data_IF_969001578093
#
_entry.id   IF_969001578093
#
_cell.length_a   1.000
_cell.length_b   1.000
_cell.length_c   1.000
_cell.angle_alpha   90.00
_cell.angle_beta   90.00
_cell.angle_gamma   90.00
#
_symmetry.space_group_name_H-M   'P 1'
#
loop_
_entity.id
_entity.type
_entity.pdbx_description
1 polymer ?
#
# COMPACT_ATOMS: atom_id res chain seq x y z
N UNK A 1 6.38 -4.15 19.69
CA UNK A 1 7.10 -3.36 19.09
C UNK A 1 7.30 -3.32 17.64
N UNK A 2 6.79 -2.82 16.61
CA UNK A 2 7.16 -3.07 15.82
C UNK A 2 8.41 -2.86 14.92
N UNK A 3 8.34 -4.37 14.06
CA UNK A 3 10.09 -4.61 13.75
C UNK A 3 9.41 -4.70 11.51
N UNK A 4 10.12 -3.55 11.15
CA UNK A 4 10.56 -3.70 9.67
C UNK A 4 11.40 -4.62 9.19
N UNK A 5 10.68 -5.36 7.84
CA UNK A 5 11.70 -6.26 7.50
C UNK A 5 11.00 -6.30 5.78
N UNK A 6 12.11 -6.61 4.87
CA UNK A 6 11.77 -7.13 3.66
C UNK A 6 10.50 -8.15 3.66
N UNK A 7 9.72 -8.03 2.77
CA UNK A 7 8.55 -8.64 2.76
C UNK A 7 8.76 -10.12 2.03
N UNK A 8 8.08 -11.26 2.46
CA UNK A 8 8.07 -12.35 1.90
C UNK A 8 6.48 -12.47 1.47
N UNK A 9 6.28 -13.33 0.48
CA UNK A 9 4.97 -13.64 -0.15
C UNK A 9 4.11 -14.23 0.64
N UNK A 10 4.79 -15.07 1.25
CA UNK A 10 4.19 -16.55 2.76
C UNK A 10 3.65 -14.65 4.03
N UNK A 11 4.09 -14.31 3.98
CA UNK A 11 3.27 -13.29 5.13
C UNK A 11 2.00 -12.39 4.77
N UNK A 12 1.77 -12.68 3.37
CA UNK A 12 0.31 -11.76 2.87
C UNK A 12 -1.07 -12.82 3.36
N UNK A 13 -0.53 -13.75 3.23
CA UNK A 13 -1.39 -14.56 3.41
C UNK A 13 -1.49 -15.19 4.89
N UNK A 14 -0.85 -14.45 5.74
CA UNK A 14 -0.98 -14.63 7.10
C UNK A 14 -1.76 -13.77 8.49
N UNK A 15 -2.15 -12.77 7.23
CA UNK A 15 -3.21 -11.63 7.82
C UNK A 15 -4.71 -12.00 7.40
N UNK A 16 -5.33 -12.53 7.96
CA UNK A 16 -6.61 -13.30 8.03
C UNK A 16 -7.87 -11.93 8.32
N UNK A 17 -7.14 -10.94 8.87
CA UNK A 17 -7.98 -10.24 9.21
C UNK A 17 -8.18 -8.73 8.59
N UNK A 18 -8.02 -8.65 6.93
CA UNK A 18 -7.29 -8.02 6.43
C UNK A 18 -8.32 -6.47 5.69
N UNK A 19 -7.62 -5.71 5.91
CA UNK A 19 -7.87 -4.60 5.32
C UNK A 19 -7.19 -4.19 3.75
N UNK A 20 -7.62 -4.08 2.55
CA UNK A 20 -6.55 -3.48 1.56
C UNK A 20 -6.93 -2.00 1.15
N UNK A 21 -6.25 -0.94 1.94
CA UNK A 21 -6.75 0.61 1.55
C UNK A 21 -5.90 1.01 0.30
N UNK A 22 -5.12 0.31 -0.38
CA UNK A 22 -4.52 0.55 -1.35
C UNK A 22 -4.58 -0.62 -2.19
N UNK A 23 -4.89 -0.49 -3.41
CA UNK A 23 -5.47 -1.95 -4.05
C UNK A 23 -4.73 -1.54 -5.46
N UNK A 24 -4.09 -2.75 -5.97
CA UNK A 24 -3.19 -3.02 -7.31
C UNK A 24 -4.32 -3.42 -8.34
N UNK A 25 -4.99 -2.81 -9.35
CA UNK A 25 -6.03 -3.20 -10.23
C UNK A 25 -5.61 -3.91 -11.64
N UNK A 26 -4.80 -4.62 -11.63
CA UNK A 26 -4.27 -5.65 -12.62
C UNK A 26 -4.89 -6.97 -12.14
N UNK A 27 -4.76 -8.14 -12.97
CA UNK A 27 -5.44 -9.53 -12.89
C UNK A 27 -4.16 -10.26 -11.50
N UNK A 28 -5.00 -10.54 -10.82
CA UNK A 28 -3.95 -10.89 -9.27
C UNK A 28 -3.10 -11.81 -9.72
N UNK A 29 -3.47 -13.06 -10.84
CA UNK A 29 -2.32 -13.71 -11.47
C UNK A 29 -1.07 -13.00 -11.88
N UNK A 30 -0.77 -12.24 -11.66
CA UNK A 30 0.44 -11.86 -11.88
C UNK A 30 1.01 -10.91 -10.18
N UNK A 31 0.51 -10.87 -9.32
CA UNK A 31 0.95 -9.97 -8.41
C UNK A 31 2.16 -10.28 -7.43
N UNK A 32 2.28 -12.01 -7.36
CA UNK A 32 3.43 -12.21 -6.99
C UNK A 32 4.52 -12.01 -8.05
N UNK A 33 4.36 -12.19 -9.33
CA UNK A 33 5.26 -11.13 -10.25
C UNK A 33 5.72 -9.90 -10.01
N UNK A 34 4.26 -9.13 -9.85
CA UNK A 34 4.62 -7.25 -9.93
C UNK A 34 4.78 -6.89 -8.50
N UNK A 35 4.89 -7.42 -7.32
CA UNK A 35 5.12 -7.35 -5.72
C UNK A 35 6.81 -7.49 -5.79
N UNK A 36 7.43 -8.29 -6.48
CA UNK A 36 8.96 -8.57 -6.69
C UNK A 36 9.66 -7.54 -7.35
N UNK A 37 9.14 -6.88 -8.30
CA UNK A 37 9.37 -5.45 -9.34
C UNK A 37 9.35 -4.65 -8.51
N UNK A 38 9.91 -4.38 -7.34
CA UNK A 38 9.90 -2.68 -6.09
C UNK A 38 10.82 -3.28 -5.56
N UNK A 39 10.16 -2.09 -4.20
CA UNK A 39 10.14 -2.23 -2.62
C UNK A 39 8.90 -2.75 -1.95
N UNK A 40 9.35 -3.52 -1.35
CA UNK A 40 8.03 -3.84 -0.33
C UNK A 40 8.68 -4.62 1.03
N UNK A 41 8.10 -4.45 1.92
CA UNK A 41 7.96 -4.37 3.62
C UNK A 41 7.12 -5.46 4.57
N UNK A 42 7.38 -6.22 5.07
CA UNK A 42 6.20 -6.41 6.09
C UNK A 42 6.89 -5.72 7.71
N UNK A 43 5.73 -5.82 8.49
CA UNK A 43 5.66 -4.91 9.37
C UNK A 43 4.73 -6.43 10.54
N UNK A 44 5.79 -6.46 11.44
CA UNK A 44 5.63 -7.20 13.02
C UNK A 44 5.49 -6.71 14.07
N UNK A 45 4.08 -6.75 14.96
CA UNK A 45 4.23 -6.91 16.11
C UNK A 45 3.95 -8.08 16.79
N UNK A 46 4.80 -8.35 18.04
CA UNK A 46 5.00 -9.17 18.71
C UNK A 46 5.11 -10.16 17.92
N UNK A 47 5.71 -10.86 17.32
CA UNK A 47 5.65 -12.22 16.58
C UNK A 47 4.66 -12.23 15.20
N UNK A 48 3.81 -10.98 15.23
CA UNK A 48 2.45 -11.24 14.20
C UNK A 48 2.52 -10.65 13.11
N UNK A 49 2.58 -10.95 11.85
CA UNK A 49 2.20 -10.02 10.86
C UNK A 49 1.01 -9.70 10.48
N UNK A 50 1.33 -7.74 10.98
CA UNK A 50 0.39 -6.78 11.06
C UNK A 50 -0.24 -6.58 9.45
N UNK A 51 1.10 -6.18 9.35
CA UNK A 51 0.81 -5.45 7.51
C UNK A 51 2.27 -6.18 6.66
N UNK A 52 1.64 -5.76 5.42
CA UNK A 52 2.71 -6.24 4.07
C UNK A 52 2.32 -4.45 3.42
N UNK A 53 3.07 -4.44 2.58
CA UNK A 53 2.85 -3.38 1.32
C UNK A 53 4.25 -2.55 1.30
N UNK A 54 4.08 -1.97 -0.45
CA UNK A 54 5.16 -1.65 -1.13
C UNK A 54 5.07 -1.24 -1.74
N UNK A 55 5.78 -0.69 -3.33
CA UNK A 55 5.86 0.21 -4.52
C UNK A 55 6.30 -0.97 -5.14
N UNK A 56 5.43 -1.07 -6.16
CA UNK A 56 5.64 -2.45 -7.66
C UNK A 56 5.43 -1.25 -8.67
N UNK A 57 6.98 -1.48 -9.22
CA UNK A 57 7.10 -0.72 -10.58
C UNK A 57 6.24 -1.41 -11.56
N UNK A 58 5.24 -0.29 -12.17
CA UNK A 58 4.68 -0.63 -13.66
C UNK A 58 5.54 -0.56 -14.91
N UNK A 59 6.44 0.85 -14.88
CA UNK A 59 7.10 1.01 -15.70
C UNK A 59 8.09 2.03 -15.47
N UNK A 60 9.26 2.00 -16.00
CA UNK A 60 10.62 3.19 -15.60
C UNK A 60 10.14 4.25 -14.65
N UNK A 61 8.63 4.11 -15.10
CA UNK A 61 7.98 6.41 -14.22
C UNK A 61 7.37 6.12 -13.83
N UNK A 62 6.62 5.00 -13.14
CA UNK A 62 5.32 4.89 -12.36
C UNK A 62 5.30 3.87 -11.92
N UNK A 63 5.18 3.34 -10.07
CA UNK A 63 5.02 2.76 -9.25
C UNK A 63 3.79 3.09 -8.76
N UNK A 64 2.89 1.52 -8.38
CA UNK A 64 1.88 1.47 -7.78
C UNK A 64 1.67 1.18 -6.39
N UNK A 65 1.61 1.87 -5.66
CA UNK A 65 1.39 1.55 -4.00
C UNK A 65 0.52 0.46 -4.10
N UNK A 66 0.95 -0.47 -3.25
CA UNK A 66 -0.30 -1.37 -2.40
C UNK A 66 0.03 -1.78 -1.32
N UNK A 67 -1.00 -2.53 -0.34
CA UNK A 67 -1.10 -2.40 0.88
C UNK A 67 -2.31 -3.47 1.93
N UNK A 68 -1.96 -3.99 2.76
CA UNK A 68 -2.64 -4.87 3.22
C UNK A 68 -1.98 -5.09 5.21
N UNK A 69 -3.72 -4.93 5.45
CA UNK A 69 -3.49 -4.37 6.86
C UNK A 69 -4.35 -5.09 7.68
N UNK A 70 -3.76 -5.67 8.74
CA UNK A 70 -4.61 -6.32 9.76
C UNK A 70 -5.76 -5.36 10.32
N UNK A 71 -6.91 -5.65 10.84
CA UNK A 71 -7.87 -5.05 11.59
C UNK A 71 -7.73 -4.29 13.00
N UNK A 72 -6.67 -5.10 13.41
CA UNK A 72 -6.24 -4.80 14.69
C UNK A 72 -5.07 -3.92 14.87
N UNK A 73 -4.75 -3.24 13.55
CA UNK A 73 -3.91 -2.01 13.34
C UNK A 73 -4.67 -0.72 13.74
N UNK A 74 -5.67 -0.79 13.80
CA UNK A 74 -7.28 0.12 14.51
C UNK A 74 -6.73 0.74 15.27
N UNK A 75 -7.07 -0.54 16.48
CA UNK A 75 -6.35 -0.40 17.99
C UNK A 75 -5.42 0.62 18.15
N UNK A 76 -4.70 1.22 17.68
CA UNK A 76 -3.68 2.15 17.56
C UNK A 76 -3.29 2.66 16.37
N UNK A 77 -4.45 3.11 15.92
CA UNK A 77 -4.33 4.41 14.43
C UNK A 77 -3.39 4.84 14.48
N UNK A 78 -2.98 5.87 15.28
CA UNK A 78 -1.57 7.27 14.81
C UNK A 78 -0.61 6.50 14.88
N UNK A 79 -0.05 5.26 15.66
CA UNK A 79 1.39 4.75 15.34
C UNK A 79 1.32 3.85 14.14
N UNK A 80 -0.12 3.42 13.63
CA UNK A 80 0.25 2.41 12.72
C UNK A 80 0.17 3.48 11.52
N UNK A 81 -0.51 4.48 11.20
CA UNK A 81 -0.36 5.81 10.26
C UNK A 81 0.93 6.28 10.36
N UNK A 82 1.58 6.59 11.15
CA UNK A 82 2.78 7.41 11.27
C UNK A 82 3.76 6.06 10.89
N UNK A 83 4.14 4.72 11.22
CA UNK A 83 4.55 3.57 10.97
C UNK A 83 4.49 3.67 9.27
N UNK A 84 3.12 4.03 8.96
CA UNK A 84 2.79 3.73 7.49
C UNK A 84 3.99 4.85 6.48
N UNK A 85 3.50 6.13 6.83
CA UNK A 85 3.62 7.36 6.41
C UNK A 85 5.43 7.43 6.44
N UNK A 86 5.81 7.27 7.24
CA UNK A 86 7.59 6.86 7.67
C UNK A 86 8.38 6.16 6.64
N UNK A 87 7.59 4.89 6.75
CA UNK A 87 8.31 3.79 5.91
C UNK A 87 7.61 4.24 4.04
N UNK A 88 6.65 4.91 4.18
CA UNK A 88 6.22 5.52 2.65
C UNK A 88 7.64 6.28 2.53
N UNK A 89 7.59 7.39 2.51
CA UNK A 89 8.96 8.43 2.66
C UNK A 89 10.35 7.53 2.57
N UNK A 90 10.60 6.57 3.29
CA UNK A 90 11.58 5.66 2.95
C UNK A 90 11.71 5.37 1.86
N UNK A 91 10.57 4.68 1.09
CA UNK A 91 10.90 4.21 -0.02
C UNK A 91 10.66 4.95 -0.97
N UNK A 92 9.82 5.75 -0.78
CA UNK A 92 9.67 6.88 -2.38
C UNK A 92 10.72 7.42 -1.99
N UNK A 93 11.83 7.97 -0.78
CA UNK A 93 13.26 8.49 -1.36
C UNK A 93 14.25 7.49 -2.55
N UNK A 94 14.14 6.32 -2.40
CA UNK A 94 14.94 5.25 -2.79
C UNK A 94 14.17 4.79 -4.41
N UNK A 95 13.27 5.50 -4.62
CA UNK A 95 12.75 5.31 -5.86
C UNK A 95 12.96 6.66 -6.53
N UNK A 96 13.84 7.49 -6.51
CA UNK A 96 14.25 8.69 -7.37
C UNK A 96 13.02 9.33 -7.89
N UNK A 97 12.63 10.35 -9.34
CA UNK A 97 11.95 10.99 -9.45
C UNK A 97 10.61 9.93 -9.87
N UNK A 98 10.13 8.81 -9.49
CA UNK A 98 9.02 7.76 -10.02
C UNK A 98 7.90 8.31 -9.67
N UNK A 99 6.55 8.71 -10.92
CA UNK A 99 5.07 8.55 -10.49
C UNK A 99 4.98 8.01 -9.62
N UNK A 100 4.31 7.62 -8.35
CA UNK A 100 3.61 7.24 -7.50
C UNK A 100 2.12 7.05 -7.55
N UNK A 101 1.50 5.69 -7.51
CA UNK A 101 -0.02 6.00 -7.51
C UNK A 101 -0.59 4.85 -6.77
N UNK A 102 -2.11 5.20 -6.62
CA UNK A 102 -2.84 4.24 -5.82
C UNK A 102 -3.51 4.03 -6.01
N UNK A 103 -5.03 2.86 -5.80
CA UNK A 103 -6.05 2.97 -5.81
C UNK A 103 -7.12 2.92 -5.03
N UNK A 104 -7.70 3.25 -4.78
CA UNK A 104 -8.41 3.59 -3.67
C UNK A 104 -10.32 3.19 -3.61
N UNK A 105 -11.00 2.40 -3.26
CA UNK A 105 -12.29 2.03 -3.38
C UNK A 105 -13.06 3.58 -3.08
N UNK A 106 -14.07 4.13 -3.86
CA UNK A 106 -15.06 5.09 -3.50
C UNK A 106 -15.88 4.79 -2.54
N UNK A 107 -15.72 5.93 -1.49
CA UNK A 107 -16.32 5.62 0.00
C UNK A 107 -15.99 5.39 0.61
N UNK A 108 -14.14 4.78 0.59
CA UNK A 108 -13.44 4.23 1.83
C UNK A 108 -12.63 5.28 2.48
N UNK A 109 -13.64 6.00 3.68
CA UNK A 109 -12.54 7.13 4.11
C UNK A 109 -11.41 6.58 4.89
N UNK A 110 -11.22 5.57 5.26
CA UNK A 110 -9.44 5.31 5.68
C UNK A 110 -9.03 5.40 4.83
N UNK A 111 -9.12 4.35 3.28
CA UNK A 111 -7.85 4.70 2.48
C UNK A 111 -7.52 5.63 2.22
N UNK A 112 -8.76 7.25 2.20
CA UNK A 112 -8.57 8.42 1.61
C UNK A 112 -7.97 9.32 2.86
N UNK A 113 -7.63 8.70 3.99
CA UNK A 113 -7.08 9.34 4.95
C UNK A 113 -5.77 9.00 4.99
N UNK A 114 -5.24 7.80 4.85
CA UNK A 114 -4.32 7.46 4.65
C UNK A 114 -3.03 7.67 3.69
N UNK A 115 -4.19 7.93 2.58
CA UNK A 115 -3.51 8.83 1.07
C UNK A 115 -2.86 9.75 1.28
N UNK A 116 -4.05 10.90 1.68
CA UNK A 116 -3.63 12.22 2.12
C UNK A 116 -2.32 11.74 3.11
N UNK A 117 -2.21 11.51 4.28
CA UNK A 117 -1.10 11.02 5.08
C UNK A 117 0.22 10.73 4.68
N UNK A 118 0.48 10.04 3.46
CA UNK A 118 1.08 9.46 3.06
C UNK A 118 1.41 10.81 2.01
N UNK A 119 1.03 11.92 1.59
CA UNK A 119 1.20 12.80 0.40
C UNK A 119 0.55 12.73 -0.71
N UNK A 120 -0.20 12.01 -0.82
CA UNK A 120 -1.07 11.47 -2.25
C UNK A 120 -2.26 12.21 -2.44
N UNK A 121 -2.26 12.87 -3.84
CA UNK A 121 -3.33 13.36 -4.00
C UNK A 121 -4.20 12.53 -4.83
N UNK A 122 -6.00 13.14 -5.06
CA UNK A 122 -6.67 12.54 -5.99
C UNK A 122 -6.48 12.60 -7.33
N UNK A 123 -6.86 12.22 -8.22
CA UNK A 123 -6.69 12.58 -8.86
C UNK A 123 -8.28 12.43 -9.63
N UNK A 124 -8.08 12.85 -11.35
CA UNK A 124 -10.11 13.27 -11.49
C UNK A 124 -10.30 11.76 -12.85
N UNK A 125 -9.20 10.94 -12.11
CA UNK A 125 -9.51 9.39 -12.91
C UNK A 125 -10.11 8.52 -12.11
N UNK A 126 -11.20 7.75 -12.24
CA UNK A 126 -12.13 6.50 -11.90
C UNK A 126 -11.73 5.28 -13.00
N UNK A 127 -11.74 4.02 -12.01
CA UNK A 127 -11.45 2.71 -12.59
C UNK A 127 -12.43 1.54 -12.00
N UNK A 128 -13.22 1.29 -12.88
CA UNK A 128 -14.24 -0.06 -12.33
C UNK A 128 -13.50 -0.75 -12.67
N UNK A 129 -13.68 -1.81 -11.32
CA UNK A 129 -12.74 -3.51 -11.55
C UNK A 129 -14.31 -4.19 -10.01
N UNK A 130 -14.35 -5.28 -10.64
CA UNK A 130 -14.77 -6.23 -9.75
C UNK A 130 -16.27 -5.32 -9.09
N UNK A 131 -16.97 -5.25 -10.07
CA UNK A 131 -18.25 -3.99 -9.60
C UNK A 131 -18.19 -2.87 -8.65
N UNK A 132 -17.04 -2.62 -8.56
CA UNK A 132 -16.40 -1.96 -7.76
C UNK A 132 -16.01 -0.67 -8.06
N UNK A 133 -15.96 0.86 -7.77
CA UNK A 133 -15.39 2.15 -8.84
C UNK A 133 -14.33 2.52 -7.55
N UNK A 134 -13.07 2.16 -8.66
CA UNK A 134 -11.55 2.84 -7.40
C UNK A 134 -11.55 4.55 -7.99
N UNK A 135 -10.77 5.16 -7.38
CA UNK A 135 -10.23 6.68 -7.37
C UNK A 135 -8.80 6.49 -7.40
N UNK A 136 -8.14 6.96 -8.45
CA UNK A 136 -6.47 7.27 -8.31
C UNK A 136 -6.07 8.24 -7.78
N UNK A 137 -5.18 7.86 -6.98
CA UNK A 137 -4.61 8.88 -6.47
C UNK A 137 -2.72 9.18 -6.69
N UNK A 138 -2.09 9.84 -6.84
CA UNK A 138 -0.99 10.45 -7.06
C UNK A 138 0.22 10.95 -6.35
N UNK A 139 1.15 11.10 -6.14
CA UNK A 139 2.63 11.31 -5.24
C UNK A 139 3.37 11.81 -6.43
N UNK A 140 3.94 12.63 -7.23
CA UNK A 140 5.33 13.13 -7.83
C UNK A 140 6.64 12.98 -6.62
N UNK A 141 7.58 12.06 -6.83
CA UNK A 141 8.44 12.75 -5.65
C UNK A 141 9.66 12.99 -6.21
#
# INVERSE_FOLDING_TARGET
MIILREYIPDDWTKIDDAVEPFMFLEPFERFDEIVQKGLAVTAIEDDIVMACGGVSYVDDQEGVVWMKISKKCFCQPYRWGRTIRETFSLMAKSLGAMRIVTYILKGFCKGERLARLIGMTKTDKEYEFNDNIYRRYTVVI
#
